data_IF_394884667005
#
_entry.id   IF_394884667005
#
_cell.length_a   1.000
_cell.length_b   1.000
_cell.length_c   1.000
_cell.angle_alpha   90.00
_cell.angle_beta   90.00
_cell.angle_gamma   90.00
#
_symmetry.space_group_name_H-M   'P 1'
#
loop_
_entity.id
_entity.type
_entity.pdbx_description
1 polymer ?
#
# COMPACT_ATOMS: atom_id res chain seq x y z
N UNK A 1 5.56 18.77 11.24
CA UNK A 1 4.93 17.97 10.53
C UNK A 1 6.24 17.30 9.47
N UNK A 2 6.64 15.93 8.86
CA UNK A 2 7.51 15.48 7.88
C UNK A 2 6.90 14.84 6.80
N UNK A 3 7.48 14.68 5.77
CA UNK A 3 7.18 13.71 4.26
C UNK A 3 8.10 12.58 5.12
N UNK A 4 7.57 11.37 5.28
CA UNK A 4 8.56 10.32 5.24
C UNK A 4 8.42 9.33 3.74
N UNK A 5 9.34 9.23 3.17
CA UNK A 5 9.22 8.33 2.08
C UNK A 5 10.49 7.12 2.13
N UNK A 6 9.66 5.97 1.57
CA UNK A 6 10.29 4.64 1.72
C UNK A 6 10.74 4.29 -0.02
N UNK A 7 12.22 4.87 -0.23
CA UNK A 7 12.48 4.13 -1.58
C UNK A 7 13.04 2.35 -1.10
N UNK A 8 11.86 1.92 -1.74
CA UNK A 8 12.29 0.48 -1.50
C UNK A 8 13.56 -0.09 -2.44
N UNK A 9 14.08 0.13 -2.93
CA UNK A 9 15.02 -0.13 -3.80
C UNK A 9 16.41 0.31 -3.50
N UNK A 10 16.54 1.19 -2.74
CA UNK A 10 17.74 1.68 -2.15
C UNK A 10 17.53 1.50 -0.32
N UNK A 11 16.70 0.93 0.00
CA UNK A 11 16.16 0.12 1.72
C UNK A 11 16.48 1.57 2.54
N UNK A 12 15.85 2.75 1.92
CA UNK A 12 16.60 4.19 2.68
C UNK A 12 15.10 4.86 3.01
N UNK A 13 14.62 5.29 4.05
CA UNK A 13 13.64 6.33 4.40
C UNK A 13 14.16 7.89 4.69
N UNK A 14 13.58 8.63 3.42
CA UNK A 14 13.52 10.13 3.53
C UNK A 14 13.20 10.55 4.66
N UNK A 15 13.47 11.91 5.19
CA UNK A 15 12.37 12.80 5.69
C UNK A 15 12.81 14.27 5.00
N UNK A 16 11.34 14.32 4.51
CA UNK A 16 11.44 16.38 3.94
C UNK A 16 10.52 16.77 5.02
N UNK A 17 10.60 17.88 5.11
CA UNK A 17 9.72 19.23 5.43
C UNK A 17 8.30 18.67 4.18
N UNK A 18 7.17 19.75 4.47
CA UNK A 18 6.38 19.95 3.87
C UNK A 18 6.75 20.63 2.70
N UNK A 19 7.24 21.86 2.44
CA UNK A 19 7.80 22.47 1.57
C UNK A 19 8.57 21.57 0.48
N UNK A 20 9.30 20.64 0.69
CA UNK A 20 10.10 19.24 -0.03
C UNK A 20 11.46 19.51 0.49
N UNK A 21 11.88 20.29 1.44
CA UNK A 21 13.01 20.17 1.79
C UNK A 21 13.68 19.20 2.62
N UNK A 22 14.95 18.72 1.78
CA UNK A 22 15.27 17.98 2.75
C UNK A 22 15.80 17.71 4.00
N UNK A 23 15.57 17.01 4.92
CA UNK A 23 15.50 16.75 6.58
C UNK A 23 17.16 16.18 6.83
N UNK A 24 16.80 14.61 6.81
CA UNK A 24 17.93 13.31 6.94
C UNK A 24 17.23 12.08 6.42
N UNK A 25 17.75 11.14 6.76
CA UNK A 25 17.51 9.87 6.11
C UNK A 25 17.58 9.18 7.33
N UNK A 26 17.06 7.78 7.88
CA UNK A 26 17.33 6.24 8.04
C UNK A 26 18.08 5.53 6.98
N UNK A 27 19.31 5.22 7.01
CA UNK A 27 20.13 4.48 6.36
C UNK A 27 21.49 3.51 7.04
N UNK A 28 20.62 2.40 7.77
CA UNK A 28 21.19 1.66 8.33
C UNK A 28 21.29 0.24 7.82
N UNK A 29 21.50 0.18 6.97
CA UNK A 29 22.06 -1.26 6.39
C UNK A 29 23.25 -1.66 7.10
N UNK A 30 22.78 -3.52 7.38
CA UNK A 30 23.67 -3.90 8.21
C UNK A 30 23.11 -5.03 8.96
N UNK A 31 24.26 -5.52 9.65
CA UNK A 31 23.42 -6.37 11.13
C UNK A 31 23.88 -6.32 12.12
N UNK A 32 24.42 -4.50 12.50
CA UNK A 32 25.10 -4.37 13.93
C UNK A 32 23.39 -3.82 14.69
N UNK A 33 23.82 -3.64 15.67
CA UNK A 33 22.86 -3.03 16.40
C UNK A 33 22.45 -1.65 15.81
N UNK A 34 20.89 -1.75 15.68
CA UNK A 34 20.34 -0.94 15.30
C UNK A 34 19.90 -0.84 13.38
N UNK A 35 20.71 -1.90 12.85
CA UNK A 35 20.85 -1.90 11.30
C UNK A 35 19.76 -3.07 10.83
N UNK A 36 19.79 -2.97 9.87
CA UNK A 36 18.51 -3.73 8.89
C UNK A 36 19.38 -4.40 7.52
N UNK A 37 18.92 -5.61 6.98
CA UNK A 37 19.41 -6.20 6.05
C UNK A 37 17.63 -5.63 4.67
N UNK A 38 16.77 -5.30 4.90
CA UNK A 38 15.48 -5.00 4.55
C UNK A 38 14.53 -4.38 5.41
N UNK A 39 13.67 -3.25 3.96
CA UNK A 39 12.85 -2.47 4.71
C UNK A 39 11.70 -2.74 3.79
N UNK A 40 10.80 -3.42 3.85
CA UNK A 40 9.75 -4.49 3.37
C UNK A 40 8.72 -3.09 3.52
N UNK A 41 8.41 -2.73 4.72
CA UNK A 41 7.19 -1.53 4.93
C UNK A 41 8.00 -0.61 6.69
N UNK A 42 6.72 0.22 6.26
CA UNK A 42 7.15 1.31 7.83
C UNK A 42 5.50 1.50 8.08
N UNK A 43 5.46 2.03 9.71
CA UNK A 43 4.72 2.74 9.62
C UNK A 43 5.35 3.67 10.77
N UNK A 44 4.42 4.89 10.95
CA UNK A 44 4.77 5.98 11.51
C UNK A 44 4.09 6.90 12.70
N UNK A 45 4.24 6.51 13.89
CA UNK A 45 3.33 7.39 14.81
C UNK A 45 4.02 8.54 15.50
N UNK A 46 2.92 9.34 16.39
CA UNK A 46 3.49 10.48 16.41
C UNK A 46 5.03 11.08 17.07
N UNK A 47 5.82 9.75 17.40
CA UNK A 47 6.72 9.67 18.89
C UNK A 47 8.07 8.53 18.00
N UNK A 48 7.37 7.58 17.21
CA UNK A 48 8.24 6.64 16.61
C UNK A 48 8.07 6.27 15.53
N UNK A 49 8.67 5.36 14.62
CA UNK A 49 8.75 4.98 13.07
C UNK A 49 9.31 3.43 13.69
N UNK A 50 8.53 3.00 13.00
CA UNK A 50 8.26 0.86 13.06
C UNK A 50 8.77 0.64 11.83
N UNK A 51 10.02 -0.20 11.41
CA UNK A 51 10.12 -0.77 10.10
C UNK A 51 10.12 -2.14 10.63
N UNK A 52 9.69 -2.65 9.57
CA UNK A 52 9.41 -4.01 9.37
C UNK A 52 10.80 -4.74 8.30
N UNK A 53 11.77 -5.33 8.78
CA UNK A 53 12.98 -6.11 8.59
C UNK A 53 12.68 -7.78 8.44
N UNK A 54 12.12 -8.05 7.09
CA UNK A 54 11.75 -9.44 6.86
C UNK A 54 12.85 -10.37 6.83
N UNK A 55 14.16 -10.04 6.14
CA UNK A 55 15.21 -10.83 6.33
C UNK A 55 15.63 -11.07 7.71
N UNK A 56 15.79 -10.19 8.45
CA UNK A 56 16.06 -10.47 9.72
C UNK A 56 15.12 -10.97 10.80
N UNK A 57 13.70 -11.12 10.29
CA UNK A 57 12.72 -11.65 11.22
C UNK A 57 12.33 -10.87 12.34
N UNK A 58 12.58 -9.21 12.05
CA UNK A 58 12.18 -8.45 13.42
C UNK A 58 11.44 -7.54 12.61
N UNK A 59 11.02 -6.42 13.83
CA UNK A 59 10.87 -5.10 13.87
C UNK A 59 11.81 -4.30 14.42
N UNK A 60 12.32 -3.46 14.02
CA UNK A 60 13.18 -2.18 14.54
C UNK A 60 12.60 -1.47 14.65
N UNK A 61 12.49 -0.67 16.06
CA UNK A 61 11.74 0.99 16.36
C UNK A 61 12.70 2.11 16.32
N UNK A 62 12.71 3.36 15.70
CA UNK A 62 13.31 4.09 16.06
C UNK A 62 12.23 5.49 16.54
N UNK A 63 13.29 6.55 16.93
CA UNK A 63 12.32 7.49 17.00
C UNK A 63 12.61 8.66 15.55
N UNK A 64 11.81 9.71 15.81
CA UNK A 64 11.51 10.79 14.67
C UNK A 64 12.84 11.33 14.13
N UNK A 65 14.00 11.52 14.91
CA UNK A 65 15.44 11.79 14.30
C UNK A 65 16.18 10.62 14.00
N UNK A 66 15.21 9.14 13.66
CA UNK A 66 15.62 7.80 13.10
C UNK A 66 17.20 7.41 14.19
N UNK A 67 16.75 7.45 15.58
CA UNK A 67 17.92 6.85 16.85
C UNK A 67 17.01 5.80 16.95
N UNK A 68 18.16 4.96 16.92
CA UNK A 68 17.43 3.24 17.43
C UNK A 68 17.19 3.04 18.76
N UNK A 69 15.74 2.87 19.02
CA UNK A 69 15.10 2.32 20.65
C UNK A 69 15.04 1.15 20.78
N UNK A 70 14.91 -0.01 20.23
CA UNK A 70 15.06 -1.50 20.04
C UNK A 70 14.35 -2.35 19.12
N UNK A 71 14.74 -3.46 19.01
CA UNK A 71 13.85 -4.11 18.28
C UNK A 71 13.09 -5.73 18.65
N UNK A 72 12.21 -6.12 18.46
CA UNK A 72 11.85 -7.47 18.73
C UNK A 72 11.58 -8.39 17.61
N UNK A 73 11.72 -9.61 17.79
CA UNK A 73 11.63 -10.73 16.89
C UNK A 73 10.17 -11.12 16.14
N UNK A 74 10.21 -11.88 14.71
CA UNK A 74 8.85 -11.57 14.79
C UNK A 74 8.81 -12.97 14.01
N UNK A 75 8.00 -14.34 14.03
CA UNK A 75 7.77 -15.51 14.29
C UNK A 75 7.73 -15.73 12.09
N UNK A 76 7.79 -14.94 11.56
CA UNK A 76 7.73 -15.70 10.13
C UNK A 76 8.20 -14.39 9.42
N UNK A 77 8.12 -14.24 8.03
CA UNK A 77 8.32 -13.06 6.85
C UNK A 77 7.07 -12.95 6.73
N UNK A 78 7.47 -10.83 6.92
CA UNK A 78 6.08 -10.32 6.95
C UNK A 78 6.37 -9.39 5.22
N UNK A 79 5.01 -9.04 4.58
CA UNK A 79 5.11 -8.32 3.79
C UNK A 79 4.81 -6.87 3.76
N UNK A 80 3.52 -6.91 5.11
CA UNK A 80 3.23 -5.54 5.37
C UNK A 80 2.66 -5.02 6.76
N UNK A 81 3.31 -4.25 7.44
CA UNK A 81 3.27 -3.86 9.11
C UNK A 81 2.30 -2.53 8.75
N UNK A 82 1.19 -2.63 10.09
CA UNK A 82 0.18 -1.54 10.28
C UNK A 82 0.29 -1.47 11.97
N UNK A 83 -0.74 -0.91 12.20
CA UNK A 83 -1.28 -0.65 13.83
C UNK A 83 -2.90 -0.17 13.94
N UNK A 84 -2.64 -0.50 15.41
CA UNK A 84 -4.66 0.38 15.91
C UNK A 84 -3.98 -0.12 17.05
N UNK A 85 -4.08 0.97 18.01
CA UNK A 85 -3.86 1.12 19.14
C UNK A 85 -2.26 0.87 19.87
N UNK A 86 -2.03 -0.29 20.48
CA UNK A 86 -1.31 -0.86 21.16
C UNK A 86 -0.84 -2.10 20.63
N UNK A 87 -1.55 -2.44 19.17
CA UNK A 87 -1.36 -4.20 18.11
C UNK A 87 -1.03 -3.37 17.25
N UNK A 88 0.24 -4.78 16.78
CA UNK A 88 0.95 -4.40 15.39
C UNK A 88 0.54 -5.07 14.56
N UNK A 89 -0.15 -5.25 13.55
CA UNK A 89 -0.86 -6.25 12.80
C UNK A 89 0.74 -6.32 11.44
N UNK A 90 0.78 -7.17 11.77
CA UNK A 90 2.35 -7.78 10.47
C UNK A 90 0.93 -8.58 9.06
N UNK A 91 1.37 -8.63 7.85
CA UNK A 91 0.72 -9.23 6.83
C UNK A 91 1.57 -10.27 6.26
N UNK A 92 1.42 -11.27 5.99
CA UNK A 92 2.78 -12.54 5.88
C UNK A 92 2.50 -13.15 4.50
N UNK A 93 1.02 -12.33 4.22
CA UNK A 93 0.41 -12.71 2.51
C UNK A 93 0.63 -14.26 2.70
N UNK A 94 0.74 -15.27 1.69
CA UNK A 94 0.62 -16.76 1.94
C UNK A 94 2.05 -17.31 1.96
N UNK A 95 3.11 -16.44 3.25
CA UNK A 95 4.39 -16.68 3.27
C UNK A 95 4.28 -17.93 4.38
N UNK A 96 3.22 -17.58 5.18
CA UNK A 96 3.35 -18.08 6.87
C UNK A 96 3.26 -20.08 6.63
N UNK A 97 4.09 -20.78 7.29
CA UNK A 97 4.01 -22.10 7.46
C UNK A 97 2.95 -22.68 8.51
N UNK A 98 2.10 -21.31 9.11
CA UNK A 98 1.27 -22.03 9.99
C UNK A 98 -0.23 -21.49 9.42
N UNK A 99 -0.21 -21.33 7.94
CA UNK A 99 -1.45 -21.02 6.76
C UNK A 99 -1.93 -20.08 7.91
N UNK A 100 -1.30 -19.15 8.35
CA UNK A 100 -2.12 -17.80 8.80
C UNK A 100 -1.51 -16.16 8.31
N UNK A 101 -2.51 -15.40 7.21
CA UNK A 101 -2.12 -14.32 6.81
C UNK A 101 -1.78 -13.30 7.81
N UNK A 102 -2.27 -13.28 9.09
CA UNK A 102 -1.44 -12.24 10.16
C UNK A 102 -1.28 -12.59 11.63
N UNK A 103 -0.45 -12.12 11.66
CA UNK A 103 0.35 -11.81 13.19
C UNK A 103 0.08 -10.67 13.89
N UNK A 104 -0.11 -10.76 15.55
CA UNK A 104 -0.43 -9.23 15.78
C UNK A 104 0.30 -9.78 17.34
N UNK A 105 1.10 -8.11 17.09
CA UNK A 105 2.06 -8.21 18.13
C UNK A 105 1.70 -7.05 19.24
N UNK A 106 2.09 -6.70 20.90
CA UNK A 106 1.96 -5.66 21.23
C UNK A 106 3.31 -5.00 20.45
N UNK A 107 2.70 -3.86 20.13
CA UNK A 107 4.10 -2.65 19.30
C UNK A 107 5.30 -2.18 20.39
N UNK A 108 5.19 -2.17 21.87
CA UNK A 108 5.55 -1.68 22.48
C UNK A 108 6.68 -2.78 23.58
N UNK A 109 6.34 -3.79 23.56
CA UNK A 109 6.89 -4.92 23.67
C UNK A 109 7.54 -5.81 23.23
N UNK A 110 6.89 -6.12 22.27
CA UNK A 110 7.48 -6.98 21.31
C UNK A 110 6.31 -8.60 21.56
N UNK A 111 5.67 -8.66 22.22
CA UNK A 111 4.81 -9.65 22.90
C UNK A 111 4.01 -10.11 21.62
N UNK A 112 3.85 -11.47 21.49
CA UNK A 112 3.07 -12.20 20.51
C UNK A 112 2.19 -12.27 20.92
N UNK A 113 0.67 -11.45 20.37
CA UNK A 113 -0.43 -11.97 20.83
C UNK A 113 -1.73 -12.72 20.01
N UNK A 114 -1.48 -13.05 19.05
CA UNK A 114 -2.36 -13.55 17.93
C UNK A 114 -1.86 -13.93 16.17
N UNK A 115 -2.71 -14.63 16.07
CA UNK A 115 -2.94 -14.92 14.48
C UNK A 115 -3.68 -15.32 13.80
N UNK A 116 -4.35 -15.02 12.94
CA UNK A 116 -5.81 -15.01 12.12
C UNK A 116 -5.34 -15.26 10.49
N UNK A 117 -6.87 -15.31 9.71
CA UNK A 117 -6.88 -15.07 8.51
C UNK A 117 -6.31 -16.48 7.70
N UNK A 118 -6.77 -17.36 7.71
CA UNK A 118 -6.04 -18.72 6.95
C UNK A 118 -6.40 -18.98 5.81
N UNK A 119 -5.59 -19.74 5.59
CA UNK A 119 -5.57 -19.68 4.11
C UNK A 119 -5.17 -21.28 3.59
N UNK A 120 -5.95 -21.73 2.06
CA UNK A 120 -5.55 -23.10 1.60
C UNK A 120 -3.69 -23.09 1.45
N UNK A 121 -3.51 -24.59 1.98
CA UNK A 121 -1.74 -25.10 1.70
C UNK A 121 -1.08 -24.57 0.81
N UNK A 122 -2.04 -24.90 -0.82
CA UNK A 122 -1.81 -24.73 -2.10
C UNK A 122 -1.65 -23.44 -2.22
N UNK A 123 -1.57 -22.40 -1.59
CA UNK A 123 -0.70 -20.97 -1.40
C UNK A 123 0.11 -20.95 -1.60
N UNK A 124 0.49 -21.68 -0.51
CA UNK A 124 1.91 -21.23 0.47
C UNK A 124 3.13 -20.94 -0.41
N UNK A 125 3.59 -20.01 -0.15
CA UNK A 125 5.12 -19.55 -0.90
C UNK A 125 4.50 -18.44 -1.36
N UNK A 126 3.43 -18.01 -1.95
CA UNK A 126 3.11 -16.64 -2.59
C UNK A 126 3.21 -15.23 -2.12
N UNK A 127 3.55 -14.38 -2.20
CA UNK A 127 3.78 -13.24 -1.89
C UNK A 127 2.75 -12.29 -3.28
N UNK A 128 2.16 -11.43 -3.18
CA UNK A 128 1.92 -10.50 -3.82
C UNK A 128 1.92 -9.23 -3.41
N UNK A 129 2.33 -8.59 -4.78
CA UNK A 129 3.10 -7.00 -4.24
C UNK A 129 1.79 -6.04 -4.24
N UNK A 130 0.67 -5.90 -3.42
CA UNK A 130 0.13 -4.91 -3.36
C UNK A 130 -0.15 -4.07 -2.29
N UNK A 131 -1.00 -3.47 -2.01
CA UNK A 131 -1.27 -2.59 -0.60
C UNK A 131 -2.24 -3.20 -0.15
N UNK A 132 -2.44 -3.73 1.16
CA UNK A 132 -3.08 -4.81 2.30
C UNK A 132 -3.96 -4.07 3.36
N UNK A 133 -3.27 -3.09 3.62
CA UNK A 133 -3.86 -2.39 5.03
C UNK A 133 -4.44 -0.68 4.21
N UNK A 134 -5.81 -0.61 4.59
CA UNK A 134 -6.17 0.63 5.03
C UNK A 134 -6.56 1.20 6.70
N UNK A 135 -6.19 2.29 7.02
CA UNK A 135 -6.72 2.84 7.92
C UNK A 135 -7.84 3.83 8.05
N UNK A 136 -8.63 3.91 8.84
CA UNK A 136 -9.29 4.91 8.84
C UNK A 136 -10.07 4.55 10.75
N UNK A 137 -10.08 6.29 11.15
CA UNK A 137 -10.28 6.25 12.31
C UNK A 137 -9.72 5.37 13.44
N UNK A 138 -10.33 4.54 14.45
CA UNK A 138 -9.48 3.62 15.53
C UNK A 138 -9.38 2.35 14.94
N UNK A 139 -9.57 1.95 13.43
CA UNK A 139 -9.40 0.71 12.63
C UNK A 139 -8.87 0.46 11.30
N UNK A 140 -8.31 -1.01 10.95
CA UNK A 140 -7.82 -1.70 9.93
C UNK A 140 -8.47 -2.48 9.13
N UNK A 141 -8.67 -1.69 7.95
CA UNK A 141 -9.08 -2.43 6.85
C UNK A 141 -8.38 -3.10 5.89
N UNK A 142 -8.37 -4.10 5.61
CA UNK A 142 -8.00 -5.09 4.75
C UNK A 142 -8.63 -5.64 3.45
N UNK A 143 -7.97 -6.06 2.33
CA UNK A 143 -8.54 -6.95 1.02
C UNK A 143 -7.15 -7.72 0.78
N UNK A 144 -7.72 -8.91 -0.28
CA UNK A 144 -7.09 -10.01 -0.92
C UNK A 144 -7.23 -10.15 -2.58
N UNK A 145 -6.48 -10.18 -3.29
CA UNK A 145 -6.59 -10.69 -4.57
C UNK A 145 -7.82 -11.70 -4.66
N UNK A 146 -8.63 -11.69 -5.73
CA UNK A 146 -9.50 -11.80 -6.26
C UNK A 146 -10.69 -12.28 -5.16
N UNK A 147 -10.79 -11.88 -4.24
CA UNK A 147 -12.14 -12.05 -2.76
C UNK A 147 -12.95 -11.01 -3.35
N UNK A 148 -12.61 -9.55 -3.62
CA UNK A 148 -13.63 -8.23 -3.91
C UNK A 148 -13.97 -8.29 -2.61
N UNK A 149 -13.52 -8.29 -1.67
CA UNK A 149 -14.57 -8.11 -0.12
C UNK A 149 -13.70 -7.42 0.62
N UNK A 150 -13.97 -6.42 1.50
CA UNK A 150 -13.24 -5.05 2.14
C UNK A 150 -13.80 -6.09 3.69
N UNK A 151 -12.23 -5.78 4.39
CA UNK A 151 -12.77 -6.64 5.65
C UNK A 151 -12.14 -5.76 6.64
N UNK A 152 -12.54 -5.79 7.90
CA UNK A 152 -12.39 -5.18 9.03
C UNK A 152 -11.13 -6.21 9.80
N UNK A 153 -9.91 -5.88 10.11
CA UNK A 153 -9.13 -6.40 10.99
C UNK A 153 -8.84 -6.02 12.46
N UNK A 154 -9.04 -7.36 13.07
CA UNK A 154 -9.78 -7.19 14.85
C UNK A 154 -9.66 -8.63 15.32
N UNK A 155 -8.82 -9.06 15.13
CA UNK A 155 -7.59 -10.50 15.63
C UNK A 155 -8.69 -11.40 14.95
N UNK A 156 -9.90 -11.07 14.06
CA UNK A 156 -10.25 -11.85 12.90
C UNK A 156 -10.39 -10.77 11.94
N UNK A 157 -11.25 -11.41 11.04
CA UNK A 157 -11.68 -10.53 9.40
C UNK A 157 -12.84 -10.98 9.68
N UNK A 158 -13.31 -9.38 9.39
CA UNK A 158 -14.85 -9.42 9.91
C UNK A 158 -14.86 -8.47 8.50
N UNK A 159 -16.25 -9.24 7.65
CA UNK A 159 -16.36 -8.67 5.88
C UNK A 159 -17.47 -7.32 6.70
N UNK A 160 -16.88 -6.52 5.70
CA UNK A 160 -17.50 -5.57 5.76
C UNK A 160 -18.40 -5.19 4.68
N UNK A 161 -18.29 -5.32 3.21
CA UNK A 161 -18.76 -5.36 1.88
C UNK A 161 -18.27 -5.63 1.20
N UNK A 162 -19.24 -6.39 -0.05
CA UNK A 162 -18.34 -7.17 -1.12
C UNK A 162 -18.96 -6.21 -2.40
N UNK A 163 -17.60 -6.41 -3.22
CA UNK A 163 -17.54 -5.28 -4.37
C UNK A 163 -18.17 -6.10 -5.73
N UNK A 164 -19.23 -5.78 -6.12
CA UNK A 164 -19.46 -7.03 -7.35
C UNK A 164 -19.10 -5.63 -8.66
N UNK A 165 -18.51 -6.13 -9.68
CA UNK A 165 -17.90 -5.39 -10.49
C UNK A 165 -18.66 -5.80 -12.08
N UNK A 166 -19.86 -6.61 -11.66
CA UNK A 166 -20.26 -7.59 -13.26
C UNK A 166 -19.60 -8.79 -13.37
N UNK A 167 -20.64 -10.13 -13.31
CA UNK A 167 -20.15 -11.46 -13.54
C UNK A 167 -18.80 -11.71 -14.79
N UNK A 168 -19.01 -10.26 -15.98
CA UNK A 168 -18.37 -10.68 -16.82
C UNK A 168 -17.02 -10.10 -16.21
N UNK A 169 -16.35 -9.42 -15.44
CA UNK A 169 -15.23 -8.89 -15.20
C UNK A 169 -14.91 -9.20 -13.87
N UNK A 170 -15.41 -10.37 -13.37
CA UNK A 170 -14.76 -11.43 -12.30
C UNK A 170 -14.42 -12.72 -12.50
N UNK A 171 -13.49 -12.89 -11.82
CA UNK A 171 -13.19 -14.10 -11.86
C UNK A 171 -13.98 -15.33 -11.32
N UNK A 172 -13.72 -16.13 -11.81
CA UNK A 172 -15.12 -17.30 -10.77
C UNK A 172 -14.78 -17.12 -8.73
N UNK A 173 -15.54 -17.78 -8.29
CA UNK A 173 -15.53 -17.24 -6.92
C UNK A 173 -14.61 -18.41 -5.84
N UNK A 174 -14.25 -19.80 -6.83
CA UNK A 174 -13.02 -20.30 -6.43
C UNK A 174 -11.72 -20.09 -6.67
N UNK A 175 -11.51 -18.95 -7.27
CA UNK A 175 -9.96 -18.76 -8.08
C UNK A 175 -9.48 -17.93 -7.12
N UNK A 176 -9.78 -16.85 -6.28
CA UNK A 176 -9.28 -17.22 -4.87
C UNK A 176 -8.51 -17.98 -3.99
N UNK A 177 -8.76 -19.01 -4.32
CA UNK A 177 -8.48 -20.32 -3.82
C UNK A 177 -7.18 -20.86 -4.40
N UNK A 178 -6.93 -21.09 -5.36
CA UNK A 178 -6.14 -21.39 -6.86
C UNK A 178 -5.09 -21.13 -5.80
N UNK A 179 -3.77 -22.36 -6.85
CA UNK A 179 -2.38 -22.14 -6.22
C UNK A 179 -1.93 -21.26 -7.01
N UNK A 180 -0.53 -20.50 -7.42
CA UNK A 180 0.27 -19.54 -8.50
C UNK A 180 0.08 -20.43 -9.43
N UNK A 181 0.30 -21.65 -9.69
CA UNK A 181 0.13 -22.49 -11.48
C UNK A 181 -1.50 -22.58 -11.33
N UNK A 182 -2.49 -22.99 -10.39
CA UNK A 182 -3.78 -23.12 -11.00
C UNK A 182 -4.16 -21.36 -11.57
N UNK A 183 -3.64 -20.40 -11.11
CA UNK A 183 -4.25 -19.16 -11.45
C UNK A 183 -3.50 -18.65 -12.79
N UNK A 184 -2.16 -18.87 -13.17
CA UNK A 184 -1.37 -18.46 -13.89
C UNK A 184 -1.72 -19.28 -15.13
N UNK A 185 -2.01 -20.71 -15.17
CA UNK A 185 -2.77 -22.03 -16.39
C UNK A 185 -4.33 -21.28 -16.62
N UNK A 186 -4.78 -20.50 -15.41
CA UNK A 186 -6.18 -19.85 -16.05
C UNK A 186 -6.18 -18.73 -16.87
N UNK A 187 -5.18 -17.71 -16.12
CA UNK A 187 -5.26 -16.15 -16.95
C UNK A 187 -4.48 -16.32 -18.35
N UNK A 188 -3.61 -17.25 -18.96
CA UNK A 188 -2.84 -17.71 -20.07
C UNK A 188 -4.28 -18.37 -21.09
N UNK A 189 -5.30 -18.69 -20.58
CA UNK A 189 -6.38 -18.93 -21.01
C UNK A 189 -6.92 -17.76 -22.15
N UNK A 190 -6.95 -16.61 -21.78
CA UNK A 190 -6.95 -15.20 -22.11
C UNK A 190 -5.99 -15.06 -23.54
N UNK A 191 -6.58 -15.14 -24.96
CA UNK A 191 -5.49 -14.81 -25.85
C UNK A 191 -5.44 -13.41 -25.79
N UNK A 192 -6.37 -12.24 -25.46
CA UNK A 192 -5.94 -10.95 -25.54
C UNK A 192 -6.38 -10.61 -23.84
N UNK A 193 -4.92 -10.26 -23.59
CA UNK A 193 -4.73 -9.95 -22.38
C UNK A 193 -5.80 -8.67 -21.38
N UNK A 194 -6.39 -7.89 -22.85
CA UNK A 194 -7.71 -6.47 -22.34
C UNK A 194 -9.35 -7.49 -21.85
N UNK A 195 -8.93 -8.72 -22.23
CA UNK A 195 -10.41 -8.98 -21.74
C UNK A 195 -10.41 -10.15 -20.23
N UNK A 196 -9.46 -9.76 -19.54
CA UNK A 196 -8.97 -10.19 -18.45
C UNK A 196 -9.84 -9.34 -17.24
N UNK A 197 -10.59 -10.48 -16.55
CA UNK A 197 -11.04 -10.15 -15.23
C UNK A 197 -10.41 -8.93 -14.28
N UNK A 198 -10.98 -8.40 -13.20
CA UNK A 198 -10.47 -7.93 -12.62
C UNK A 198 -9.81 -8.54 -11.55
N UNK A 199 -8.97 -8.69 -11.18
CA UNK A 199 -7.45 -9.69 -10.29
C UNK A 199 -7.94 -9.10 -9.01
N UNK A 200 -8.13 -8.01 -9.00
CA UNK A 200 -7.80 -6.99 -7.28
C UNK A 200 -8.23 -5.78 -7.75
N UNK A 201 -8.69 -5.26 -6.23
CA UNK A 201 -8.37 -3.87 -5.67
C UNK A 201 -7.07 -3.51 -5.38
N UNK A 202 -6.75 -2.32 -5.27
CA UNK A 202 -5.42 -1.56 -4.47
C UNK A 202 -5.62 -0.17 -4.22
N UNK A 203 -4.71 0.52 -3.17
CA UNK A 203 -4.82 1.37 -2.79
C UNK A 203 -6.47 2.18 -1.82
N UNK A 204 -6.96 1.13 -1.49
CA UNK A 204 -7.97 1.19 -0.29
C UNK A 204 -8.18 2.84 0.63
N UNK A 205 -8.94 3.63 0.17
CA UNK A 205 -8.92 5.02 1.41
C UNK A 205 -10.78 4.99 1.52
N UNK A 206 -10.80 5.24 3.08
CA UNK A 206 -11.93 4.98 3.10
C UNK A 206 -12.17 5.83 4.10
N UNK A 207 -13.01 7.34 4.18
CA UNK A 207 -13.68 8.54 5.27
C UNK A 207 -15.07 8.29 5.14
N UNK A 208 -15.20 9.35 6.17
CA UNK A 208 -16.46 9.94 6.27
C UNK A 208 -17.46 9.98 4.91
N UNK A 209 -16.74 10.65 4.49
CA UNK A 209 -17.21 11.97 2.92
C UNK A 209 -17.16 10.85 1.45
N UNK A 210 -16.06 10.02 1.60
CA UNK A 210 -16.12 9.01 0.72
C UNK A 210 -15.21 7.97 0.32
N UNK A 211 -15.58 7.05 -0.41
CA UNK A 211 -14.59 5.81 -0.69
C UNK A 211 -14.04 5.78 -2.21
N UNK A 212 -12.61 5.27 -1.95
CA UNK A 212 -11.85 5.06 -2.68
C UNK A 212 -11.05 3.79 -3.41
N UNK A 213 -10.96 3.41 -4.67
CA UNK A 213 -10.25 2.40 -4.24
C UNK A 213 -9.65 2.00 -5.62
N UNK A 214 -8.29 1.56 -6.39
CA UNK A 214 -7.72 1.42 -7.55
C UNK A 214 -8.51 0.16 -7.86
N UNK A 215 -8.32 -0.40 -9.28
CA UNK A 215 -8.05 -1.59 -9.97
C UNK A 215 -7.57 -1.35 -11.74
N UNK A 216 -7.41 -2.68 -11.42
CA UNK A 216 -6.77 -3.23 -13.04
C UNK A 216 -7.92 -4.21 -13.69
N UNK A 217 -8.22 -3.64 -14.93
CA UNK A 217 -8.96 -4.27 -16.01
C UNK A 217 -8.49 -4.73 -16.93
N UNK A 218 -8.17 -6.00 -17.15
CA UNK A 218 -6.94 -6.23 -18.59
C UNK A 218 -5.80 -5.79 -18.09
N UNK A 219 -5.53 -4.44 -18.52
CA UNK A 219 -3.89 -3.68 -18.61
C UNK A 219 -4.08 -2.84 -17.79
N UNK A 220 -5.49 -2.01 -18.21
CA UNK A 220 -5.60 -0.86 -17.82
C UNK A 220 -6.12 -0.94 -16.02
N UNK A 221 -5.43 0.62 -15.89
CA UNK A 221 -6.04 0.89 -14.67
C UNK A 221 -7.27 1.66 -14.28
N UNK A 222 -7.73 1.41 -13.27
CA UNK A 222 -9.48 2.39 -13.01
C UNK A 222 -9.00 2.54 -11.53
N UNK A 223 -9.87 3.64 -11.65
CA UNK A 223 -10.16 4.45 -10.15
C UNK A 223 -11.61 4.00 -9.98
N UNK A 224 -12.18 3.47 -8.32
CA UNK A 224 -13.43 4.04 -8.04
C UNK A 224 -13.38 5.23 -6.92
N UNK A 225 -14.42 6.51 -7.12
CA UNK A 225 -14.25 7.17 -6.29
C UNK A 225 -16.34 7.55 -6.20
N UNK A 226 -16.64 7.24 -4.93
CA UNK A 226 -17.73 7.68 -4.79
C UNK A 226 -17.89 8.62 -3.77
N UNK A 227 -18.37 9.67 -3.71
CA UNK A 227 -18.70 10.65 -2.69
C UNK A 227 -19.84 10.56 -2.03
N UNK A 228 -20.18 10.49 -0.67
CA UNK A 228 -21.65 10.22 0.07
C UNK A 228 -23.28 10.86 -0.38
N UNK A 229 -22.57 11.85 -0.57
CA UNK A 229 -23.47 13.29 -1.29
C UNK A 229 -23.89 12.51 -2.72
N UNK A 230 -23.15 11.93 -3.44
CA UNK A 230 -23.45 11.65 -5.47
C UNK A 230 -24.17 10.12 -4.95
N UNK A 231 -25.06 10.63 -5.81
CA UNK A 231 -26.29 8.85 -6.04
C UNK A 231 -25.02 7.91 -6.85
N UNK A 232 -24.19 8.30 -8.11
CA UNK A 232 -23.38 7.67 -8.98
C UNK A 232 -22.12 7.39 -8.34
N UNK A 233 -21.13 6.69 -8.78
CA UNK A 233 -19.51 6.43 -8.38
C UNK A 233 -19.23 6.87 -9.39
N UNK A 234 -17.76 7.79 -9.39
CA UNK A 234 -17.39 7.91 -11.03
C UNK A 234 -16.12 6.35 -11.13
N UNK A 235 -16.46 6.08 -11.58
CA UNK A 235 -15.24 4.81 -11.92
C UNK A 235 -14.86 5.39 -13.81
N UNK A 236 -13.96 5.00 -14.21
CA UNK A 236 -12.25 5.00 -15.18
C UNK A 236 -11.19 5.04 -14.72
N UNK A 237 -10.63 5.75 -15.49
CA UNK A 237 -8.97 5.89 -15.80
C UNK A 237 -8.66 7.74 -15.01
N UNK A 238 -8.02 8.45 -14.50
CA UNK A 238 -7.30 9.43 -14.62
C UNK A 238 -6.88 9.77 -15.69
N UNK A 239 -7.41 10.93 -16.27
CA UNK A 239 -7.15 11.91 -17.61
C UNK A 239 -6.43 12.96 -17.55
N UNK A 240 -5.44 13.11 -17.61
CA UNK A 240 -4.78 14.82 -17.50
C UNK A 240 -5.52 15.54 -18.24
N UNK A 241 -5.83 17.27 -17.59
CA UNK A 241 -6.41 18.14 -18.14
C UNK A 241 -5.35 19.37 -17.85
N UNK A 242 -5.75 20.04 -18.93
CA UNK A 242 -5.18 21.57 -18.63
C UNK A 242 -5.08 21.81 -17.18
N UNK A 243 -5.96 21.94 -16.67
CA UNK A 243 -6.03 22.41 -14.77
C UNK A 243 -5.36 21.38 -13.67
N UNK A 244 -5.37 20.01 -14.49
CA UNK A 244 -4.48 19.02 -13.77
C UNK A 244 -3.22 18.20 -14.77
N UNK A 245 -2.64 18.87 -15.51
CA UNK A 245 -1.34 18.36 -16.11
C UNK A 245 -0.72 17.21 -15.80
N UNK A 246 -0.50 17.10 -14.43
CA UNK A 246 0.65 15.60 -14.18
C UNK A 246 -0.52 15.06 -13.09
N UNK A 247 -1.85 14.94 -13.18
CA UNK A 247 -2.70 14.19 -12.90
C UNK A 247 -2.55 12.51 -13.41
N UNK A 248 -2.06 11.92 -12.92
CA UNK A 248 -1.92 10.10 -12.52
C UNK A 248 -2.47 9.20 -11.82
N UNK A 249 -2.07 7.40 -12.24
CA UNK A 249 -2.90 6.84 -11.59
C UNK A 249 -1.38 6.21 -10.69
N UNK A 250 -0.05 6.92 -10.60
CA UNK A 250 0.98 6.47 -10.04
C UNK A 250 0.09 6.99 -8.64
N UNK A 251 -0.46 6.93 -7.98
CA UNK A 251 -0.73 8.19 -6.30
C UNK A 251 0.15 7.37 -5.21
N UNK A 252 0.46 7.93 -4.14
CA UNK A 252 1.03 7.47 -3.13
C UNK A 252 0.20 7.64 -1.91
N UNK A 253 -0.54 8.69 -2.00
CA UNK A 253 -1.47 9.12 -0.55
C UNK A 253 -2.80 10.01 -0.97
N UNK A 254 -3.95 9.72 -0.30
CA UNK A 254 -5.18 10.77 -0.99
C UNK A 254 -5.84 10.59 1.04
N UNK A 255 -6.42 11.85 1.27
CA UNK A 255 -7.45 12.27 1.90
C UNK A 255 -8.40 12.92 1.97
N UNK A 256 -9.23 13.43 2.90
CA UNK A 256 -10.52 13.94 2.70
C UNK A 256 -10.05 15.36 2.19
N UNK A 257 -9.00 15.75 1.65
CA UNK A 257 -8.88 17.15 1.08
C UNK A 257 -7.93 17.21 0.46
N UNK A 258 -6.85 15.77 0.13
CA UNK A 258 -5.86 15.37 -0.94
C UNK A 258 -5.24 14.47 -1.47
N UNK A 259 -4.99 14.65 -2.47
CA UNK A 259 -4.66 13.67 -3.38
C UNK A 259 -3.06 13.85 -3.85
N UNK A 260 -2.11 12.83 -3.53
CA UNK A 260 -0.58 13.17 -3.84
C UNK A 260 -0.22 12.13 -4.78
N UNK A 261 -0.08 12.44 -5.32
CA UNK A 261 0.97 11.74 -6.84
C UNK A 261 2.80 11.91 -6.98
N UNK A 262 2.92 10.84 -8.22
CA UNK A 262 4.55 11.08 -8.06
C UNK A 262 4.46 10.91 -9.47
N UNK A 263 5.67 11.56 -10.33
CA UNK A 263 5.66 12.12 -11.72
C UNK A 263 7.34 12.13 -11.63
N UNK A 264 7.84 11.36 -12.61
CA UNK A 264 9.37 11.51 -13.00
C UNK A 264 9.54 13.11 -13.50
N UNK A 265 10.96 13.82 -13.27
CA UNK A 265 11.21 15.11 -13.26
C UNK A 265 11.28 15.26 -15.24
N UNK A 266 11.33 14.32 -15.53
CA UNK A 266 11.57 14.26 -17.51
C UNK A 266 10.02 14.39 -17.71
N UNK A 267 8.97 13.93 -16.86
CA UNK A 267 7.85 13.98 -17.49
C UNK A 267 7.14 15.85 -17.69
N UNK A 268 7.79 16.62 -16.55
CA UNK A 268 7.02 17.89 -17.25
C UNK A 268 7.80 18.59 -18.04
N UNK A 269 9.06 18.37 -19.60
CA UNK A 269 9.32 18.64 -20.56
C UNK A 269 8.04 18.33 -21.64
N UNK A 270 7.25 16.97 -21.08
CA UNK A 270 6.34 16.87 -22.01
C UNK A 270 4.99 17.63 -21.87
N UNK A 271 4.86 18.41 -21.07
CA UNK A 271 3.96 19.36 -20.87
C UNK A 271 3.61 20.47 -22.08
N UNK A 272 2.26 20.69 -23.16
CA UNK A 272 2.45 22.11 -23.39
C UNK A 272 2.67 23.16 -23.06
N UNK A 273 2.74 23.91 -21.69
CA UNK A 273 3.07 24.47 -21.08
C UNK A 273 3.41 23.87 -19.73
N UNK A 274 4.78 24.62 -19.07
CA UNK A 274 4.86 24.32 -17.84
C UNK A 274 4.77 25.28 -17.09
N UNK A 275 4.44 24.61 -15.73
CA UNK A 275 3.87 25.75 -14.75
C UNK A 275 4.92 26.53 -13.91
N UNK A 276 4.67 27.88 -13.67
CA UNK A 276 5.99 29.02 -13.59
C UNK A 276 6.64 27.84 -12.42
N UNK A 277 5.72 27.28 -11.21
CA UNK A 277 6.52 26.41 -10.09
C UNK A 277 7.61 25.89 -10.32
N UNK A 278 7.00 24.88 -11.57
CA UNK A 278 8.43 23.99 -12.35
C UNK A 278 9.43 24.32 -13.60
N UNK A 279 9.17 25.68 -13.44
CA UNK A 279 9.96 26.26 -14.52
C UNK A 279 11.74 25.80 -14.63
N UNK A 280 11.91 25.91 -12.79
CA UNK A 280 13.77 25.55 -12.19
C UNK A 280 13.59 24.01 -12.10
N UNK A 281 12.85 23.09 -12.26
CA UNK A 281 12.96 21.29 -12.41
C UNK A 281 14.23 21.29 -13.58
N UNK A 282 14.77 20.54 -13.33
CA UNK A 282 15.72 19.63 -14.55
C UNK A 282 15.42 18.13 -14.79
N UNK A 283 16.14 17.73 -16.38
CA UNK A 283 15.59 16.81 -16.52
C UNK A 283 16.05 15.31 -15.69
N UNK A 284 17.33 15.24 -15.02
CA UNK A 284 17.51 15.01 -13.73
C UNK A 284 17.67 14.82 -12.05
N UNK A 285 16.54 15.43 -12.29
CA UNK A 285 15.97 16.02 -10.94
C UNK A 285 15.68 14.77 -10.47
N UNK A 286 15.65 14.87 -8.88
CA UNK A 286 14.44 13.42 -8.24
C UNK A 286 13.21 13.85 -8.54
N UNK A 287 12.76 12.47 -8.89
CA UNK A 287 10.58 12.73 -8.61
C UNK A 287 10.25 13.37 -8.04
N UNK A 288 9.06 13.97 -8.71
CA UNK A 288 8.21 15.14 -8.25
C UNK A 288 6.93 14.94 -7.45
N UNK A 289 6.67 15.04 -6.22
CA UNK A 289 5.55 14.67 -5.51
C UNK A 289 4.46 15.83 -5.92
N UNK A 290 3.51 15.72 -6.40
CA UNK A 290 2.42 16.83 -6.74
C UNK A 290 1.24 16.40 -5.98
N UNK A 291 0.96 17.48 -5.38
CA UNK A 291 -0.24 17.94 -4.21
C UNK A 291 -1.25 18.48 -4.78
N UNK A 292 -2.42 17.62 -5.11
CA UNK A 292 -3.92 18.46 -5.34
C UNK A 292 -4.94 18.25 -3.59
N UNK A 293 -5.39 19.99 -4.15
CA UNK A 293 -5.92 20.26 -3.20
C UNK A 293 -7.77 20.04 -3.12
N UNK A 294 -8.27 19.26 -3.01
CA UNK A 294 -9.72 19.20 -2.92
C UNK A 294 -10.59 20.19 -2.41
N UNK A 295 -11.41 21.09 -3.10
CA UNK A 295 -12.20 22.08 -2.30
C UNK A 295 -13.69 21.27 -2.09
#
# INVERSE_FOLDING_TARGET
>A
MALYILDKKQKIIFAFDLEGKYKSKLDKHGRGYGEYLSLDDFFITDSSIYILASDQQKVSVYNLNFEFNFDFPIVTHGTSITFNRDSLFIFTNYCSTELQNFYIYNRFTGEYLNKFGSFPKKQLGIAYRQTTFAKYQNSVYCFFPYDYSIYKCHEKLEKVCHINFGKDYMYPENFKNYSDEERINYIMRYSDPLQQPIGRIDNLFICDNFLFFTFVKGIFPYIYFKHTKQDVAHVGGIITSHQFPLINNDFIYIDKSTYICFCQAETIFSLEEIPHNLQSIKIDDNPILIKYIFK
#
